data_IF_248582850246
#
_entry.id   IF_248582850246
#
_cell.length_a   1.000
_cell.length_b   1.000
_cell.length_c   1.000
_cell.angle_alpha   90.00
_cell.angle_beta   90.00
_cell.angle_gamma   90.00
#
_symmetry.space_group_name_H-M   'P 1'
#
loop_
_entity.id
_entity.type
_entity.pdbx_description
1 polymer ?
#
# COMPACT_ATOMS: atom_id res chain seq x y z
N UNK A 1 -27.33 2.74 -15.48
CA UNK A 1 -26.17 3.02 -15.04
C UNK A 1 -25.92 2.38 -13.42
N UNK A 2 -26.31 0.97 -13.14
CA UNK A 2 -26.33 0.66 -11.98
C UNK A 2 -25.31 0.56 -11.40
N UNK A 3 -24.29 0.41 -10.05
CA UNK A 3 -22.97 0.21 -9.37
C UNK A 3 -23.42 -1.50 -9.54
N UNK A 4 -22.36 -2.15 -9.53
CA UNK A 4 -22.64 -3.76 -9.83
C UNK A 4 -22.33 -4.10 -7.90
N UNK A 5 -23.07 -4.99 -7.52
CA UNK A 5 -23.76 -5.44 -6.45
C UNK A 5 -22.51 -5.57 -5.71
N UNK A 6 -21.18 -6.05 -6.14
CA UNK A 6 -19.69 -6.05 -5.41
C UNK A 6 -19.19 -4.65 -5.36
N UNK A 7 -19.42 -4.06 -6.00
CA UNK A 7 -18.95 -2.43 -5.53
C UNK A 7 -19.77 -2.07 -4.44
N UNK A 8 -21.16 -2.12 -4.25
CA UNK A 8 -21.87 -1.64 -3.47
C UNK A 8 -20.86 -2.14 -1.79
N UNK A 9 -20.88 -3.28 -1.65
CA UNK A 9 -20.48 -4.18 -0.85
C UNK A 9 -19.37 -3.73 -0.65
N UNK A 10 -18.40 -4.17 -1.27
CA UNK A 10 -16.67 -2.82 -1.22
C UNK A 10 -16.90 -1.36 -0.67
N UNK A 11 -17.67 -0.62 -1.07
CA UNK A 11 -17.72 0.76 -0.68
C UNK A 11 -18.56 0.85 0.76
N UNK A 12 -19.51 -0.33 1.34
CA UNK A 12 -19.84 -0.22 2.20
C UNK A 12 -18.67 -0.70 3.31
N UNK A 13 -17.96 -1.33 3.02
CA UNK A 13 -16.80 -2.04 3.65
C UNK A 13 -15.70 -0.98 4.17
N UNK A 14 -15.91 -0.46 2.99
CA UNK A 14 -14.24 0.76 2.94
C UNK A 14 -15.12 1.88 4.39
N UNK A 15 -16.43 1.73 4.15
CA UNK A 15 -16.93 3.18 5.12
C UNK A 15 -16.30 2.78 6.53
N UNK A 16 -16.81 1.46 6.68
CA UNK A 16 -17.06 0.53 8.14
C UNK A 16 -15.34 1.12 8.60
N UNK A 17 -14.48 0.37 8.03
CA UNK A 17 -13.26 0.29 7.90
C UNK A 17 -12.55 1.83 8.07
N UNK A 18 -12.86 2.50 7.34
CA UNK A 18 -12.64 4.17 7.95
C UNK A 18 -13.03 5.12 9.20
N UNK A 19 -14.37 4.66 9.84
CA UNK A 19 -14.63 4.83 11.02
C UNK A 19 -13.82 4.34 12.04
N UNK A 20 -13.96 2.97 11.99
CA UNK A 20 -13.46 2.06 12.92
C UNK A 20 -11.52 2.51 13.31
N UNK A 21 -11.08 2.70 12.21
CA UNK A 21 -9.60 3.16 12.09
C UNK A 21 -9.46 5.12 12.76
N UNK A 22 -10.70 5.55 12.67
CA UNK A 22 -10.09 7.34 12.79
C UNK A 22 -10.18 7.50 14.29
N UNK A 23 -10.70 6.78 15.11
CA UNK A 23 -10.26 7.20 16.58
C UNK A 23 -8.49 7.23 16.88
N UNK A 24 -7.99 5.87 15.96
CA UNK A 24 -6.60 5.66 16.83
C UNK A 24 -5.83 6.85 15.72
N UNK A 25 -6.25 6.69 13.92
CA UNK A 25 -5.19 7.93 13.68
C UNK A 25 -5.61 9.48 13.99
N UNK A 26 -6.27 9.69 14.56
CA UNK A 26 -6.76 11.51 15.21
C UNK A 26 -6.18 11.48 16.52
N UNK A 27 -5.59 10.08 17.13
CA UNK A 27 -4.92 10.54 18.02
C UNK A 27 -3.36 10.50 17.89
N UNK A 28 -3.10 10.63 16.43
CA UNK A 28 -1.70 10.69 16.64
C UNK A 28 -1.41 11.77 15.23
N UNK A 29 -2.26 12.04 14.18
CA UNK A 29 -2.39 12.63 13.36
C UNK A 29 -3.79 13.66 12.97
N UNK A 30 -4.18 14.41 13.75
CA UNK A 30 -5.36 15.03 14.12
C UNK A 30 -5.46 16.18 12.82
N UNK A 31 -6.87 15.92 12.19
CA UNK A 31 -6.98 16.80 11.05
C UNK A 31 -6.69 16.36 10.11
N UNK A 32 -6.02 15.23 9.76
CA UNK A 32 -5.18 14.03 8.41
C UNK A 32 -5.71 12.91 8.45
N UNK A 33 -6.74 12.51 9.75
CA UNK A 33 -7.11 11.03 9.52
C UNK A 33 -8.04 10.74 8.54
N UNK A 34 -9.07 12.02 7.76
CA UNK A 34 -9.85 11.49 6.67
C UNK A 34 -9.43 10.95 5.66
N UNK A 35 -8.10 11.47 5.17
CA UNK A 35 -7.16 11.35 3.78
C UNK A 35 -6.14 9.75 4.42
N UNK A 36 -5.89 10.20 5.18
CA UNK A 36 -5.17 8.80 5.89
C UNK A 36 -5.94 7.61 5.73
N UNK A 37 -7.09 7.47 6.17
CA UNK A 37 -7.93 6.52 6.45
C UNK A 37 -8.49 6.26 5.31
N UNK A 38 -8.70 7.08 3.93
CA UNK A 38 -9.23 6.89 3.34
C UNK A 38 -8.27 5.87 2.64
N UNK A 39 -6.69 6.32 2.60
CA UNK A 39 -5.63 5.30 1.92
C UNK A 39 -5.27 4.34 2.74
N UNK A 40 -5.47 3.88 3.93
CA UNK A 40 -5.09 2.65 4.66
C UNK A 40 -6.57 1.64 4.62
N UNK A 41 -7.84 2.49 4.05
CA UNK A 41 -8.80 1.25 3.84
C UNK A 41 -8.52 0.73 2.72
N UNK A 42 -8.74 1.52 1.68
CA UNK A 42 -8.26 1.28 0.03
C UNK A 42 -6.74 0.53 0.44
N UNK A 43 -5.84 0.02 1.21
CA UNK A 43 -5.03 -0.51 0.97
C UNK A 43 -5.31 -2.06 1.55
N UNK A 44 -5.60 -1.73 2.32
CA UNK A 44 -6.35 -2.94 3.10
C UNK A 44 -7.15 -4.10 2.59
N UNK A 45 -8.18 -3.46 1.85
CA UNK A 45 -9.23 -4.41 0.42
C UNK A 45 -8.54 -4.63 0.06
N UNK A 46 -7.51 -4.01 -0.91
CA UNK A 46 -6.53 -4.79 -2.00
C UNK A 46 -5.74 -5.73 -1.68
N UNK A 47 -5.44 -6.12 -0.41
CA UNK A 47 -4.61 -6.88 0.32
C UNK A 47 -5.27 -8.68 0.89
N UNK A 48 -6.79 -8.29 1.17
CA UNK A 48 -7.83 -9.13 1.35
C UNK A 48 -8.02 -10.04 0.90
N UNK A 49 -7.37 -11.40 1.21
CA UNK A 49 -7.42 -12.65 0.86
C UNK A 49 -9.44 -13.08 0.96
N UNK A 50 -9.35 -14.10 -0.22
CA UNK A 50 -10.67 -14.78 0.06
C UNK A 50 -11.14 -15.34 1.52
N UNK A 51 -10.17 -15.94 2.20
CA UNK A 51 -10.52 -16.38 3.66
C UNK A 51 -9.70 -14.99 4.63
N UNK A 52 -10.69 -14.41 4.91
CA UNK A 52 -10.27 -13.07 6.19
C UNK A 52 -9.27 -13.54 7.57
N UNK A 53 -9.18 -14.83 7.52
CA UNK A 53 -8.49 -15.18 8.65
C UNK A 53 -6.50 -15.03 8.13
N UNK A 54 -6.42 -15.49 6.95
CA UNK A 54 -5.21 -15.09 6.30
C UNK A 54 -4.37 -14.26 5.93
N UNK A 55 -5.38 -13.17 6.89
CA UNK A 55 -4.96 -11.38 6.23
C UNK A 55 -3.37 -11.45 7.22
N UNK A 56 -2.72 -10.88 6.19
CA UNK A 56 -1.33 -10.50 6.56
C UNK A 56 -0.89 -9.33 6.43
N UNK A 57 -0.02 -8.85 7.84
CA UNK A 57 -0.14 -7.01 7.59
C UNK A 57 1.06 -7.07 6.65
N UNK A 58 1.91 -7.91 6.36
CA UNK A 58 3.31 -7.43 6.05
C UNK A 58 3.14 -7.24 4.65
N UNK A 59 1.78 -7.58 4.22
CA UNK A 59 1.42 -7.48 2.76
C UNK A 59 1.24 -5.68 2.55
N UNK A 60 0.80 -5.05 3.19
CA UNK A 60 0.98 -3.71 3.26
C UNK A 60 2.24 -2.67 3.50
N UNK A 61 3.15 -2.54 3.13
CA UNK A 61 4.27 -1.87 3.26
C UNK A 61 4.01 0.02 2.75
N UNK A 62 4.64 0.52 3.36
CA UNK A 62 4.72 2.39 3.25
C UNK A 62 6.23 3.02 2.71
N UNK A 63 5.83 3.61 1.43
CA UNK A 63 7.11 4.41 0.89
C UNK A 63 7.05 5.62 0.96
N UNK A 64 7.60 6.22 2.15
CA UNK A 64 8.38 7.35 2.14
C UNK A 64 8.73 8.32 1.28
N UNK A 65 8.17 9.11 0.10
CA UNK A 65 8.98 9.25 -0.59
C UNK A 65 8.80 11.07 0.11
N UNK A 66 10.64 11.50 0.00
CA UNK A 66 10.31 13.47 -0.11
C UNK A 66 10.19 14.29 -0.85
N UNK A 67 9.48 15.31 -0.51
CA UNK A 67 8.98 16.31 -1.47
C UNK A 67 7.43 16.21 -2.23
N UNK A 68 6.41 15.52 -1.03
CA UNK A 68 5.36 15.54 -1.48
C UNK A 68 4.48 15.66 -0.10
N UNK A 69 3.08 16.08 0.14
CA UNK A 69 2.17 15.71 1.15
C UNK A 69 1.30 14.82 0.49
N UNK A 70 1.07 14.24 1.95
CA UNK A 70 -0.29 13.62 2.28
C UNK A 70 -1.50 13.77 1.20
N UNK A 71 -1.88 14.51 0.58
CA UNK A 71 -2.55 14.75 -0.94
C UNK A 71 -2.01 13.79 -1.99
N UNK A 72 -0.87 14.02 -1.95
CA UNK A 72 -0.21 13.30 -3.08
C UNK A 72 0.19 11.79 -3.06
N UNK A 73 -0.68 11.28 -1.96
CA UNK A 73 -0.17 9.84 -1.79
C UNK A 73 -1.44 8.94 -2.44
N UNK A 74 -0.68 8.24 -3.11
CA UNK A 74 -1.53 7.05 -3.90
C UNK A 74 -0.83 6.12 -3.52
N UNK A 75 -1.58 4.52 -3.73
CA UNK A 75 -1.97 3.17 -3.61
C UNK A 75 -1.37 2.77 -4.72
N UNK A 76 -0.41 1.58 -4.67
CA UNK A 76 0.67 0.99 -5.73
C UNK A 76 0.05 -0.52 -5.58
N UNK A 77 -0.34 -1.38 -6.42
CA UNK A 77 -0.45 -2.36 -6.48
C UNK A 77 0.59 -3.08 -6.81
N UNK A 78 1.15 -3.37 -5.85
CA UNK A 78 3.09 -4.13 -6.17
C UNK A 78 3.96 -3.78 -5.26
N UNK A 79 4.93 -3.48 -5.75
CA UNK A 79 6.33 -2.80 -5.21
C UNK A 79 6.64 -1.68 -5.35
N UNK A 80 7.18 -0.58 -4.62
CA UNK A 80 7.75 0.52 -4.56
C UNK A 80 9.31 0.69 -4.50
N UNK A 81 9.99 0.53 -5.47
CA UNK A 81 11.29 1.50 -5.23
C UNK A 81 11.91 2.47 -5.04
N UNK A 82 12.20 3.36 -4.17
CA UNK A 82 12.86 4.32 -3.97
C UNK A 82 14.09 4.91 -4.68
N UNK A 83 14.67 4.45 -5.43
CA UNK A 83 15.81 4.45 -6.36
C UNK A 83 15.50 4.50 -7.48
N UNK A 84 15.84 5.19 -8.60
CA UNK A 84 15.87 4.86 -9.69
C UNK A 84 16.54 3.91 -10.75
N UNK A 85 16.45 3.85 -11.61
CA UNK A 85 16.70 2.92 -12.28
C UNK A 85 17.90 3.19 -12.97
N UNK A 86 19.42 2.77 -12.57
CA UNK A 86 20.49 3.00 -13.24
C UNK A 86 21.10 2.61 -14.41
N UNK A 87 20.14 1.44 -15.00
CA UNK A 87 19.97 1.65 -16.81
C UNK A 87 19.24 2.87 -17.25
N UNK A 88 19.57 3.06 -18.45
CA UNK A 88 18.91 3.99 -19.60
C UNK A 88 16.82 3.58 -19.92
N UNK A 89 16.89 2.23 -19.73
CA UNK A 89 15.57 1.94 -19.93
C UNK A 89 14.78 1.96 -18.68
N UNK A 90 13.62 3.05 -18.62
CA UNK A 90 12.84 3.50 -17.15
C UNK A 90 11.05 2.67 -17.56
N UNK A 91 10.84 2.68 -18.63
CA UNK A 91 9.41 1.85 -18.25
C UNK A 91 9.52 0.38 -19.43
N UNK A 92 9.12 -0.17 -18.91
CA UNK A 92 8.95 -1.55 -19.34
C UNK A 92 7.43 -2.26 -19.23
N UNK A 93 6.67 -3.05 -20.28
CA UNK A 93 5.87 -3.85 -19.79
C UNK A 93 5.88 -5.04 -19.66
N UNK A 94 4.97 -6.01 -19.32
CA UNK A 94 5.25 -7.35 -19.08
C UNK A 94 6.60 -7.38 -18.79
N UNK A 95 7.71 -7.03 -18.07
CA UNK A 95 8.94 -7.06 -17.74
C UNK A 95 9.33 -8.72 -16.83
N UNK A 96 10.03 -9.40 -16.89
CA UNK A 96 10.61 -10.24 -16.27
C UNK A 96 11.45 -9.62 -14.81
N UNK A 97 11.61 -10.22 -13.59
CA UNK A 97 12.16 -9.51 -12.57
C UNK A 97 12.79 -10.41 -11.99
N UNK A 98 13.84 -10.36 -11.69
CA UNK A 98 15.16 -11.00 -11.83
C UNK A 98 15.72 -10.52 -10.40
N UNK A 99 15.26 -11.54 -9.20
CA UNK A 99 16.44 -10.83 -7.92
C UNK A 99 17.53 -11.45 -7.96
N UNK A 100 18.64 -10.90 -7.32
CA UNK A 100 19.84 -11.18 -6.92
C UNK A 100 20.47 -11.01 -5.37
N UNK A 101 20.43 -12.18 -4.53
CA UNK A 101 21.13 -11.99 -3.38
C UNK A 101 22.19 -12.05 -3.06
N UNK A 102 23.26 -11.95 -2.38
CA UNK A 102 24.72 -12.19 -2.34
C UNK A 102 24.84 -12.18 -1.08
N UNK A 103 25.49 -13.32 -0.47
CA UNK A 103 25.90 -13.46 0.92
C UNK A 103 27.37 -12.99 1.18
N UNK A 104 27.30 -11.86 1.48
CA UNK A 104 28.87 -11.66 2.17
C UNK A 104 29.21 -12.11 3.11
N UNK A 105 30.37 -13.65 2.62
CA UNK A 105 30.85 -13.56 3.61
C UNK A 105 32.33 -14.11 4.45
N UNK A 106 32.28 -12.59 4.55
CA UNK A 106 33.84 -11.71 5.14
C UNK A 106 33.48 -10.71 6.12
N UNK A 107 33.15 -11.73 7.54
CA UNK A 107 33.92 -11.76 8.41
C UNK A 107 34.27 -12.74 9.05
N UNK A 108 34.93 -13.72 8.75
CA UNK A 108 35.95 -14.71 9.78
C UNK A 108 37.00 -14.66 9.71
N UNK A 109 37.40 -13.44 11.11
CA UNK A 109 38.58 -13.27 11.80
C UNK A 109 38.55 -12.85 13.22
#
# INVERSE_FOLDING_TARGET
MGLHPSEIISGYTKAIVKVTMRAAVASKQFGQEDVLCSLIADACIQVCPKNPVSFNVDSVRVAKLVGGGLNNSSIVRGLVLKGDAVGTIKRIEKAKVKMFAFIDSIFQY
#
